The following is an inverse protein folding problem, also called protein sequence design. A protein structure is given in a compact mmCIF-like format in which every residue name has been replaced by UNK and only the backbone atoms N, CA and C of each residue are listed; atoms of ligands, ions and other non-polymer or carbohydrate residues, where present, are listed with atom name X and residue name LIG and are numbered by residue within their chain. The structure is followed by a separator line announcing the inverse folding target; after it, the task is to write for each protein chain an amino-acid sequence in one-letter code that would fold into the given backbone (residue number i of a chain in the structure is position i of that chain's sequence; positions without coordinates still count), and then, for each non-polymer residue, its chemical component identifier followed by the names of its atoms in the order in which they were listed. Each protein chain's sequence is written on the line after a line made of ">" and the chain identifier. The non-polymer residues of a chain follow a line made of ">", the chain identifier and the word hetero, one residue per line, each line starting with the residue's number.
data_IF_911468265433
#
_entry.id   IF_911468265433
#
_cell.length_a   1.000
_cell.length_b   1.000
_cell.length_c   1.000
_cell.angle_alpha   90.00
_cell.angle_beta   90.00
_cell.angle_gamma   90.00
#
_symmetry.space_group_name_H-M   'P 1'
#
loop_
_entity.id
_entity.type
_entity.pdbx_description
1 polymer ?
#
# COMPACT_ATOMS: atom_id res chain seq x y z
N UNK A 1 -10.65 17.05 -47.61
CA UNK A 1 -11.40 15.73 -47.39
C UNK A 1 -12.29 15.58 -46.88
N UNK A 2 -13.68 15.91 -46.33
CA UNK A 2 -14.41 15.74 -45.21
C UNK A 2 -15.06 14.60 -44.37
N UNK A 3 -14.54 14.51 -43.60
CA UNK A 3 -15.32 12.71 -42.86
C UNK A 3 -16.89 13.00 -42.75
N UNK A 4 -17.37 12.73 -43.15
CA UNK A 4 -19.15 12.55 -43.13
C UNK A 4 -18.92 11.94 -42.53
N UNK A 5 -19.76 12.29 -41.41
CA UNK A 5 -19.64 11.40 -39.83
C UNK A 5 -21.15 10.84 -40.25
N UNK A 6 -21.28 9.97 -40.65
CA UNK A 6 -22.69 8.98 -40.44
C UNK A 6 -23.07 9.42 -39.06
N UNK A 7 -24.87 9.96 -38.86
CA UNK A 7 -25.11 10.14 -37.77
C UNK A 7 -26.25 8.93 -38.09
N UNK A 8 -26.45 8.28 -36.96
CA UNK A 8 -26.82 6.65 -36.94
C UNK A 8 -28.59 7.55 -36.71
N UNK A 9 -29.40 6.90 -37.08
CA UNK A 9 -30.98 7.01 -36.76
C UNK A 9 -31.12 6.91 -35.39
N UNK A 10 -32.12 8.01 -34.96
CA UNK A 10 -32.61 7.81 -33.52
C UNK A 10 -33.47 7.05 -32.90
N UNK A 11 -33.29 5.31 -33.78
CA UNK A 11 -34.41 4.61 -33.09
C UNK A 11 -34.41 3.93 -32.07
N UNK A 12 -33.12 3.52 -31.91
CA UNK A 12 -33.02 2.78 -30.26
C UNK A 12 -31.76 3.37 -29.58
N UNK A 13 -32.00 4.03 -28.44
CA UNK A 13 -31.17 4.47 -27.56
C UNK A 13 -30.07 3.95 -27.13
N UNK A 14 -30.32 2.53 -26.63
CA UNK A 14 -29.47 1.41 -26.60
C UNK A 14 -28.07 1.26 -27.18
N UNK A 15 -28.56 1.22 -28.35
CA UNK A 15 -28.09 0.52 -29.60
C UNK A 15 -26.94 2.31 -30.22
N UNK A 16 -27.69 3.30 -30.14
CA UNK A 16 -27.16 4.24 -30.30
C UNK A 16 -25.61 4.83 -29.06
N UNK A 17 -25.94 4.52 -28.21
CA UNK A 17 -25.35 4.58 -26.81
C UNK A 17 -23.96 3.83 -26.65
N UNK A 18 -24.59 2.56 -27.03
CA UNK A 18 -23.41 1.69 -27.73
C UNK A 18 -22.30 2.00 -28.37
N UNK A 19 -22.55 2.40 -29.64
CA UNK A 19 -22.08 2.22 -30.61
C UNK A 19 -21.52 3.82 -30.40
N UNK A 20 -22.06 5.55 -29.33
CA UNK A 20 -20.99 6.21 -29.47
C UNK A 20 -19.84 5.70 -28.46
N UNK A 21 -20.11 4.46 -27.69
CA UNK A 21 -19.22 4.57 -26.40
C UNK A 21 -18.34 3.68 -27.08
N UNK A 22 -18.43 2.94 -28.57
CA UNK A 22 -17.20 2.26 -29.62
C UNK A 22 -16.59 3.26 -29.86
N UNK A 23 -16.91 3.81 -30.36
CA UNK A 23 -16.50 5.17 -31.66
C UNK A 23 -15.97 6.28 -30.48
N UNK A 24 -16.17 6.69 -29.06
CA UNK A 24 -16.02 8.08 -28.88
C UNK A 24 -15.35 7.75 -27.61
N UNK A 25 -15.29 6.61 -26.68
CA UNK A 25 -15.49 6.18 -25.38
C UNK A 25 -16.64 6.70 -24.65
N UNK A 26 -16.45 6.19 -23.59
CA UNK A 26 -17.29 6.24 -22.00
C UNK A 26 -17.69 7.69 -21.77
N UNK A 27 -18.67 8.46 -21.25
CA UNK A 27 -19.35 9.10 -20.65
C UNK A 27 -17.92 10.07 -20.32
N UNK A 28 -17.73 11.81 -20.18
CA UNK A 28 -17.00 12.08 -19.48
C UNK A 28 -16.55 11.77 -18.67
N UNK A 29 -17.68 12.00 -17.35
CA UNK A 29 -17.58 11.44 -16.43
C UNK A 29 -16.99 9.91 -15.50
N UNK A 30 -17.37 8.85 -16.67
CA UNK A 30 -17.05 7.42 -16.51
C UNK A 30 -15.46 7.36 -16.98
N UNK A 31 -14.72 8.26 -17.47
CA UNK A 31 -13.29 8.63 -18.30
C UNK A 31 -12.96 9.15 -16.85
N UNK A 32 -12.92 9.96 -16.21
CA UNK A 32 -12.79 11.02 -15.61
C UNK A 32 -12.25 10.01 -14.73
N UNK A 33 -13.26 9.26 -13.62
CA UNK A 33 -13.53 8.38 -12.60
C UNK A 33 -12.69 7.49 -12.90
N UNK A 34 -12.53 6.53 -14.02
CA UNK A 34 -11.66 5.66 -14.37
C UNK A 34 -9.94 5.73 -14.72
N UNK A 35 -9.92 7.21 -14.89
CA UNK A 35 -8.42 7.89 -15.28
C UNK A 35 -7.95 8.06 -13.81
N UNK A 36 -8.56 8.56 -12.95
CA UNK A 36 -8.52 8.53 -11.17
C UNK A 36 -8.17 7.47 -10.76
N UNK A 37 -8.57 6.04 -10.99
CA UNK A 37 -8.91 5.04 -10.11
C UNK A 37 -7.90 4.33 -10.87
N UNK A 38 -7.34 4.27 -11.62
CA UNK A 38 -6.18 3.52 -12.35
C UNK A 38 -4.50 4.19 -12.06
N UNK A 39 -4.96 5.69 -11.75
CA UNK A 39 -3.86 6.37 -11.54
C UNK A 39 -3.24 5.94 -10.19
N UNK A 40 -4.77 5.88 -9.15
CA UNK A 40 -4.31 5.74 -7.64
C UNK A 40 -3.46 3.89 -7.45
N UNK A 41 -4.53 3.47 -8.06
CA UNK A 41 -3.93 2.11 -8.30
C UNK A 41 -2.61 1.57 -8.98
N UNK A 42 -2.28 2.03 -9.80
CA UNK A 42 -0.89 2.48 -10.10
C UNK A 42 0.22 2.76 -9.15
N UNK A 43 -0.15 3.97 -8.12
CA UNK A 43 0.85 4.35 -7.31
C UNK A 43 0.57 3.23 -5.98
N UNK A 44 -0.56 2.84 -6.00
CA UNK A 44 -0.45 1.86 -4.89
C UNK A 44 0.65 0.48 -5.16
N UNK A 45 0.63 0.12 -6.58
CA UNK A 45 0.59 -1.20 -6.71
C UNK A 45 2.60 -0.46 -7.18
N UNK A 46 2.87 0.62 -7.60
CA UNK A 46 4.39 0.98 -7.60
C UNK A 46 4.92 0.99 -6.25
N UNK A 47 3.94 1.24 -5.09
CA UNK A 47 4.42 1.43 -3.32
C UNK A 47 4.66 -0.24 -3.01
N UNK A 48 3.81 -0.85 -3.33
CA UNK A 48 3.68 -2.01 -3.10
C UNK A 48 4.93 -3.00 -3.44
N UNK A 49 5.65 -2.98 -4.37
CA UNK A 49 6.76 -3.13 -5.19
C UNK A 49 7.83 -3.27 -3.90
N UNK A 50 8.03 -2.18 -3.59
CA UNK A 50 9.18 -2.37 -2.18
C UNK A 50 9.20 -3.04 -1.10
N UNK A 51 7.73 -3.81 -1.14
CA UNK A 51 7.69 -4.41 0.10
C UNK A 51 7.59 -6.28 0.00
N UNK A 52 7.35 -6.12 -1.56
CA UNK A 52 7.24 -7.23 -2.27
C UNK A 52 7.95 -8.46 -1.98
N UNK A 53 8.03 -9.88 -1.60
CA UNK A 53 9.33 -10.54 -1.67
C UNK A 53 9.88 -10.90 -3.47
N UNK A 54 10.87 -10.87 -3.66
CA UNK A 54 11.90 -10.98 -4.46
C UNK A 54 11.32 -10.23 -5.91
N UNK A 55 11.38 -8.98 -5.58
CA UNK A 55 11.38 -7.94 -6.35
C UNK A 55 12.82 -7.75 -6.31
N UNK A 56 13.65 -6.48 -7.41
CA UNK A 56 14.89 -5.86 -6.97
C UNK A 56 14.47 -5.11 -6.06
N UNK A 57 13.95 -4.43 -6.01
CA UNK A 57 13.42 -3.67 -5.02
C UNK A 57 12.97 -3.86 -4.06
N UNK A 58 12.98 -4.55 -3.15
CA UNK A 58 12.63 -5.51 -1.99
C UNK A 58 13.40 -5.17 -0.76
N UNK A 59 12.52 -3.96 -0.28
CA UNK A 59 13.29 -2.97 0.49
C UNK A 59 12.84 -3.49 2.36
N UNK A 60 12.08 -4.87 2.60
CA UNK A 60 12.31 -5.71 3.32
C UNK A 60 12.79 -7.34 3.40
N UNK A 61 13.40 -6.93 2.48
CA UNK A 61 14.56 -8.29 2.13
C UNK A 61 15.94 -8.17 3.56
N UNK A 62 15.85 -7.45 3.75
CA UNK A 62 16.69 -7.40 4.90
C UNK A 62 16.20 -7.55 6.21
N UNK A 63 14.78 -6.52 6.63
CA UNK A 63 14.11 -7.31 7.80
C UNK A 63 13.66 -9.07 7.39
N UNK A 64 13.22 -9.40 6.71
CA UNK A 64 12.48 -11.21 6.10
C UNK A 64 14.16 -11.77 6.82
N UNK A 65 15.29 -11.30 6.29
CA UNK A 65 16.82 -12.32 6.78
C UNK A 65 17.09 -12.17 8.13
N UNK A 66 16.79 -11.02 8.88
CA UNK A 66 17.06 -11.42 9.99
C UNK A 66 15.95 -11.77 11.01
N UNK A 67 14.68 -11.52 10.62
CA UNK A 67 13.57 -12.25 11.15
C UNK A 67 13.61 -13.46 11.29
N UNK A 68 14.24 -14.47 9.61
CA UNK A 68 13.97 -15.93 9.75
C UNK A 68 15.22 -16.20 10.92
N UNK A 69 16.47 -15.39 10.85
CA UNK A 69 17.56 -15.83 11.26
C UNK A 69 17.10 -15.89 12.77
N UNK A 70 16.22 -14.72 13.73
CA UNK A 70 16.21 -14.99 14.63
C UNK A 70 15.32 -16.19 15.05
N UNK A 71 13.77 -16.34 14.56
CA UNK A 71 13.59 -17.86 14.31
C UNK A 71 14.59 -18.88 14.06
N UNK A 72 15.44 -18.82 13.67
CA UNK A 72 16.12 -20.34 13.29
C UNK A 72 16.68 -20.72 14.23
N UNK A 73 17.86 -19.83 14.70
CA UNK A 73 17.97 -19.47 16.03
C UNK A 73 17.48 -19.79 17.38
N UNK A 74 16.70 -19.18 17.57
CA UNK A 74 15.34 -19.28 18.97
C UNK A 74 14.84 -20.78 18.58
N UNK A 75 14.76 -21.20 17.20
CA UNK A 75 14.23 -22.63 17.17
C UNK A 75 12.24 -22.35 17.73
N UNK A 76 12.27 -21.93 18.88
CA UNK A 76 10.85 -21.47 19.84
C UNK A 76 10.91 -20.33 19.74
N UNK A 77 9.50 -20.11 20.11
CA UNK A 77 9.36 -18.43 20.31
C UNK A 77 9.07 -18.09 21.23
N UNK A 78 8.87 -19.03 22.42
CA UNK A 78 9.46 -19.31 24.22
C UNK A 78 10.73 -18.88 24.44
N UNK A 79 11.66 -18.79 23.34
CA UNK A 79 13.31 -18.86 24.16
C UNK A 79 13.70 -17.25 23.88
N UNK A 80 12.47 -16.82 23.19
CA UNK A 80 12.42 -14.92 23.61
C UNK A 80 11.89 -14.44 24.52
N UNK A 81 11.04 -15.06 25.46
CA UNK A 81 10.35 -14.68 26.30
C UNK A 81 11.46 -13.89 27.52
N UNK A 82 12.44 -14.38 27.96
CA UNK A 82 13.28 -13.67 28.38
C UNK A 82 14.04 -12.56 28.42
N UNK A 83 13.64 -11.79 26.65
CA UNK A 83 14.60 -10.93 26.39
C UNK A 83 13.05 -10.07 26.08
N UNK A 84 12.03 -10.18 26.18
CA UNK A 84 11.27 -9.33 25.36
C UNK A 84 9.98 -9.11 26.16
N UNK A 85 8.95 -8.43 26.44
CA UNK A 85 7.60 -8.27 26.44
C UNK A 85 6.69 -9.09 25.84
N UNK A 86 5.18 -9.49 26.63
CA UNK A 86 4.40 -9.73 25.69
C UNK A 86 4.05 -9.62 24.87
N UNK A 87 4.07 -7.68 24.71
CA UNK A 87 3.48 -7.19 23.44
C UNK A 87 4.78 -7.40 22.44
N UNK A 88 5.87 -7.27 22.58
CA UNK A 88 6.82 -7.39 21.70
C UNK A 88 7.02 -8.80 21.36
N UNK A 89 7.18 -9.94 21.98
CA UNK A 89 6.95 -10.91 21.50
C UNK A 89 5.55 -10.98 20.41
N UNK A 90 4.40 -10.23 20.52
CA UNK A 90 3.64 -10.66 19.67
C UNK A 90 3.47 -10.22 18.76
N UNK A 91 4.33 -8.44 18.69
CA UNK A 91 4.61 -8.05 17.33
C UNK A 91 5.62 -8.89 16.76
N UNK A 92 6.64 -9.49 17.52
CA UNK A 92 8.07 -10.73 16.23
C UNK A 92 6.75 -11.45 15.65
N UNK A 93 5.87 -12.04 16.23
CA UNK A 93 5.31 -13.42 15.59
C UNK A 93 4.65 -12.58 14.37
N UNK A 94 3.70 -11.60 14.58
CA UNK A 94 2.83 -11.17 13.65
C UNK A 94 4.08 -10.98 12.95
N UNK A 95 5.14 -10.07 12.47
CA UNK A 95 5.97 -10.33 11.64
C UNK A 95 6.33 -11.19 10.72
N UNK A 96 6.59 -12.12 11.70
CA UNK A 96 7.15 -13.56 11.23
C UNK A 96 5.98 -14.16 9.93
N UNK A 97 4.80 -13.72 10.53
CA UNK A 97 3.81 -14.60 9.72
C UNK A 97 3.09 -13.25 8.36
N UNK A 98 3.27 -12.32 8.78
CA UNK A 98 3.09 -10.78 7.61
C UNK A 98 4.34 -11.57 6.62
N UNK A 99 5.68 -11.06 6.46
CA UNK A 99 6.80 -11.47 5.80
C UNK A 99 7.08 -12.56 5.71
N UNK A 100 6.33 -13.76 6.20
CA UNK A 100 6.86 -15.07 5.72
C UNK A 100 8.54 -15.11 5.41
N UNK A 101 9.43 -15.06 5.87
CA UNK A 101 10.70 -15.07 5.96
C UNK A 101 10.79 -16.71 5.23
N UNK A 102 11.81 -16.49 3.97
CA UNK A 102 12.23 -17.51 3.62
C UNK A 102 13.81 -17.80 3.44
N UNK A 103 14.32 -18.40 4.55
CA UNK A 103 16.14 -18.51 4.66
C UNK A 103 16.07 -19.75 3.76
N UNK A 104 17.24 -19.73 2.83
CA UNK A 104 18.29 -20.66 1.66
C UNK A 104 18.92 -21.45 2.81
N UNK A 105 19.45 -21.15 3.76
CA UNK A 105 20.72 -21.37 4.90
C UNK A 105 20.28 -21.29 6.16
N UNK A 106 18.67 -21.49 7.15
CA UNK A 106 18.81 -21.35 8.39
C UNK A 106 19.95 -21.96 9.15
N UNK A 107 20.17 -20.69 9.83
CA UNK A 107 21.39 -21.35 11.12
C UNK A 107 21.04 -22.52 11.37
N UNK A 108 22.08 -23.06 12.30
CA UNK A 108 21.40 -24.17 13.21
C UNK A 108 21.09 -23.84 14.52
N UNK A 109 19.95 -24.01 15.49
CA UNK A 109 19.34 -23.38 16.86
C UNK A 109 20.39 -23.07 17.23
N UNK A 110 20.37 -21.90 18.33
CA UNK A 110 21.62 -21.05 19.25
C UNK A 110 20.64 -20.44 19.86
N UNK A 111 20.04 -20.97 21.27
CA UNK A 111 19.00 -20.46 22.35
C UNK A 111 19.41 -19.75 23.26
N UNK A 112 21.19 -19.27 22.95
CA UNK A 112 21.67 -18.97 24.22
C UNK A 112 21.94 -16.84 24.10
N UNK A 113 20.89 -16.49 25.37
CA UNK A 113 20.28 -15.32 25.25
C UNK A 113 21.12 -14.44 24.71
N UNK A 114 22.17 -14.33 24.71
CA UNK A 114 23.58 -13.03 24.14
C UNK A 114 23.32 -13.84 22.87
N UNK A 115 23.24 -14.22 22.33
CA UNK A 115 22.74 -14.83 20.72
C UNK A 115 21.81 -14.24 19.82
N UNK A 116 20.33 -14.76 21.25
CA UNK A 116 19.57 -14.05 21.08
C UNK A 116 19.00 -12.40 20.94
N UNK A 117 19.61 -11.86 21.49
CA UNK A 117 19.69 -10.43 21.81
C UNK A 117 20.30 -10.32 21.06
N UNK A 118 21.81 -10.22 20.16
CA UNK A 118 22.59 -9.74 19.08
C UNK A 118 21.12 -9.85 18.29
N UNK A 119 20.86 -11.00 17.82
CA UNK A 119 19.77 -11.58 16.26
C UNK A 119 18.79 -10.19 17.03
N UNK A 120 18.01 -9.90 18.05
CA UNK A 120 16.97 -9.24 17.86
C UNK A 120 17.63 -7.50 17.90
N UNK A 121 18.86 -7.03 18.12
CA UNK A 121 19.34 -5.82 18.27
C UNK A 121 19.64 -5.80 16.46
N UNK A 122 20.27 -6.65 15.49
CA UNK A 122 20.17 -6.76 14.10
C UNK A 122 19.06 -6.18 13.63
N UNK A 123 17.76 -7.21 13.95
CA UNK A 123 16.63 -7.25 13.46
C UNK A 123 15.78 -5.49 14.04
N UNK A 124 16.36 -5.55 15.20
CA UNK A 124 15.53 -3.67 15.45
C UNK A 124 16.04 -2.51 14.61
N UNK A 125 17.72 -3.01 14.06
CA UNK A 125 18.64 -2.09 13.27
C UNK A 125 18.13 -2.22 11.76
N UNK A 126 17.64 -3.85 11.53
CA UNK A 126 17.14 -3.41 9.78
C UNK A 126 15.65 -2.84 9.90
N UNK A 127 14.56 -2.79 11.23
CA UNK A 127 13.63 -2.44 10.77
C UNK A 127 13.23 -0.86 10.79
N UNK A 128 14.26 0.06 11.55
CA UNK A 128 14.84 1.08 12.21
C UNK A 128 15.00 1.80 10.71
N UNK A 129 15.84 1.43 9.77
CA UNK A 129 16.78 1.59 9.11
C UNK A 129 15.43 1.85 7.40
N UNK A 130 14.78 0.08 7.56
CA UNK A 130 13.22 0.23 6.58
C UNK A 130 12.62 1.54 6.66
N UNK A 131 12.19 1.85 8.09
CA UNK A 131 11.29 2.68 8.56
C UNK A 131 12.03 3.99 7.88
N UNK A 132 12.83 4.22 8.16
CA UNK A 132 13.37 5.98 8.48
C UNK A 132 13.76 5.94 6.28
N UNK A 133 13.54 4.80 5.99
CA UNK A 133 13.69 4.85 4.10
C UNK A 133 12.65 5.33 3.12
N UNK A 134 11.52 4.31 4.16
CA UNK A 134 10.43 4.47 3.82
C UNK A 134 9.43 5.48 4.08
N UNK A 135 9.98 5.98 5.29
CA UNK A 135 9.55 7.54 5.70
C UNK A 135 10.04 8.66 4.37
N UNK A 136 11.03 8.60 4.53
CA UNK A 136 11.37 9.88 3.87
C UNK A 136 11.26 9.22 1.94
N UNK A 137 11.29 8.09 1.92
CA UNK A 137 10.70 8.28 0.53
C UNK A 137 9.10 9.04 0.02
N UNK A 138 8.40 7.96 1.39
CA UNK A 138 7.00 8.61 0.76
C UNK A 138 7.03 10.36 1.00
N UNK A 139 7.64 10.97 1.74
CA UNK A 139 7.73 12.38 2.01
C UNK A 139 8.59 12.80 0.83
N UNK A 140 9.28 12.05 0.12
CA UNK A 140 9.83 12.80 -1.49
C UNK A 140 9.09 12.24 -2.28
N UNK A 141 7.37 11.77 -2.53
CA UNK A 141 6.84 11.67 -3.89
C UNK A 141 6.48 13.22 -4.05
N UNK A 142 6.09 12.90 -5.15
CA UNK A 142 5.36 14.31 -5.91
C UNK A 142 4.07 13.88 -6.16
N UNK A 143 3.30 14.48 -5.24
CA UNK A 143 1.58 13.81 -5.04
C UNK A 143 0.64 14.82 -6.27
N UNK A 144 1.03 15.96 -6.41
CA UNK A 144 0.75 17.38 -7.51
C UNK A 144 -0.46 16.72 -8.24
N UNK A 145 0.63 15.55 -9.41
CA UNK A 145 -0.66 15.18 -9.96
C UNK A 145 -1.67 14.34 -9.54
N UNK A 146 -1.63 13.21 -8.15
CA UNK A 146 -3.06 12.89 -8.10
C UNK A 146 -3.76 13.77 -7.37
N UNK A 147 -3.59 14.77 -7.26
CA UNK A 147 -3.98 15.93 -6.04
C UNK A 147 -4.90 16.74 -7.10
N UNK A 148 -4.53 17.05 -8.71
CA UNK A 148 -5.10 17.91 -9.46
C UNK A 148 -6.48 16.46 -10.04
N UNK A 149 -5.89 15.71 -10.14
CA UNK A 149 -7.03 14.51 -10.85
C UNK A 149 -8.08 14.34 -9.89
N UNK A 150 -7.59 14.37 -7.94
CA UNK A 150 -8.60 14.31 -7.01
C UNK A 150 -9.76 15.41 -7.56
N UNK A 151 -8.84 16.95 -7.46
CA UNK A 151 -9.70 17.76 -7.29
C UNK A 151 -10.39 18.02 -8.33
N UNK A 152 -10.19 17.73 -9.88
CA UNK A 152 -10.66 17.39 -11.02
C UNK A 152 -12.12 16.66 -10.74
N UNK A 153 -12.03 15.61 -9.91
CA UNK A 153 -12.91 14.22 -9.93
C UNK A 153 -14.22 14.69 -9.04
N UNK A 154 -13.76 15.66 -8.35
CA UNK A 154 -14.48 16.38 -7.24
C UNK A 154 -15.15 17.35 -7.44
N UNK A 155 -14.74 18.37 -8.76
CA UNK A 155 -15.43 19.16 -9.00
C UNK A 155 -16.21 18.92 -10.21
N UNK A 156 -15.67 18.12 -11.24
CA UNK A 156 -16.21 17.91 -12.28
C UNK A 156 -17.47 16.87 -12.79
N UNK A 157 -17.34 15.86 -11.43
CA UNK A 157 -17.60 14.64 -11.83
C UNK A 157 -19.20 13.99 -11.64
N UNK A 158 -19.36 15.36 -10.79
CA UNK A 158 -21.10 15.03 -10.80
C UNK A 158 -21.52 15.86 -11.67
N UNK A 159 -21.42 16.94 -11.66
CA UNK A 159 -21.80 17.68 -12.85
C UNK A 159 -22.04 17.70 -14.27
N UNK A 160 -21.11 16.64 -14.97
CA UNK A 160 -20.70 15.54 -16.20
C UNK A 160 -22.06 14.79 -15.76
N UNK A 161 -22.42 13.83 -14.52
CA UNK A 161 -22.77 12.97 -14.14
C UNK A 161 -24.25 13.67 -14.38
N UNK A 162 -24.85 14.66 -13.72
CA UNK A 162 -26.09 15.07 -13.80
C UNK A 162 -26.70 15.18 -14.96
N UNK A 163 -25.51 15.99 -15.98
CA UNK A 163 -25.92 16.09 -17.82
C UNK A 163 -26.08 14.91 -18.27
N UNK A 164 -25.55 13.95 -17.97
CA UNK A 164 -25.30 12.49 -18.76
C UNK A 164 -26.94 12.09 -18.15
N UNK A 165 -27.72 12.07 -17.01
CA UNK A 165 -28.75 11.06 -16.46
C UNK A 165 -29.71 12.36 -16.02
N UNK A 166 -29.50 13.50 -17.01
CA UNK A 166 -30.67 14.37 -16.74
C UNK A 166 -31.64 14.07 -15.37
N UNK A 167 -30.82 13.94 -14.19
CA UNK A 167 -31.42 13.84 -13.23
C UNK A 167 -30.09 14.29 -11.46
N UNK A 168 -30.81 15.16 -11.18
CA UNK A 168 -29.88 15.45 -9.83
C UNK A 168 -29.59 14.72 -8.93
N UNK A 169 -30.86 14.01 -8.37
CA UNK A 169 -31.22 13.48 -7.42
C UNK A 169 -30.37 11.61 -8.46
N UNK A 170 -30.22 11.29 -9.46
CA UNK A 170 -29.95 9.72 -9.90
C UNK A 170 -28.27 10.48 -9.80
N UNK A 171 -27.47 11.57 -9.99
CA UNK A 171 -26.62 11.21 -10.29
C UNK A 171 -25.52 11.67 -9.06
N UNK A 172 -26.31 12.30 -8.18
CA UNK A 172 -25.97 11.84 -6.31
C UNK A 172 -25.62 10.90 -5.46
N UNK A 173 -26.37 9.35 -6.30
CA UNK A 173 -26.04 8.42 -5.58
C UNK A 173 -24.63 7.70 -6.25
N UNK A 174 -24.64 7.41 -5.35
CA UNK A 174 -23.01 7.15 -4.66
C UNK A 174 -22.10 7.84 -5.41
N UNK A 175 -21.88 8.99 -5.46
CA UNK A 175 -21.46 9.94 -5.59
C UNK A 175 -20.45 10.42 -4.21
N UNK A 176 -19.13 10.12 -3.67
CA UNK A 176 -18.52 10.44 -2.53
C UNK A 176 -17.21 11.27 -2.81
N UNK A 177 -16.86 12.46 -2.56
CA UNK A 177 -16.03 13.07 -2.62
C UNK A 177 -14.77 12.37 -1.84
N UNK A 178 -13.04 12.63 -2.53
CA UNK A 178 -12.03 11.65 -1.94
C UNK A 178 -11.31 12.94 -1.48
N UNK A 179 -10.83 12.12 -0.25
CA UNK A 179 -10.25 13.50 0.42
C UNK A 179 -8.93 13.86 -0.29
N UNK A 180 -8.02 15.28 -0.09
CA UNK A 180 -6.43 14.95 -1.01
C UNK A 180 -5.50 13.81 -0.29
N UNK A 181 -4.90 13.58 -1.00
CA UNK A 181 -3.81 12.51 -0.91
C UNK A 181 -2.50 13.24 -0.61
N UNK A 182 -2.41 12.95 0.76
CA UNK A 182 -1.14 13.17 1.39
C UNK A 182 -0.29 12.22 1.71
N UNK A 183 1.07 12.37 1.45
CA UNK A 183 2.32 11.31 2.53
C UNK A 183 1.55 10.65 3.53
N UNK A 184 0.87 11.61 4.50
CA UNK A 184 0.04 11.19 5.64
C UNK A 184 -0.69 10.09 5.28
N UNK A 185 -1.46 10.20 4.38
CA UNK A 185 -2.98 9.42 4.11
C UNK A 185 -2.12 7.89 3.87
N UNK A 186 -1.30 7.81 3.22
CA UNK A 186 0.20 7.06 2.38
C UNK A 186 0.41 5.88 3.46
N UNK A 187 1.16 6.97 4.44
CA UNK A 187 1.07 6.01 5.69
C UNK A 187 0.38 4.99 6.68
N UNK A 188 -1.27 5.68 6.23
CA UNK A 188 -1.98 5.06 7.00
C UNK A 188 -2.27 3.97 6.23
N UNK A 189 -2.09 3.69 4.72
CA UNK A 189 -2.16 2.63 3.63
C UNK A 189 -0.82 1.38 3.94
N UNK A 190 0.10 2.45 4.00
CA UNK A 190 1.22 1.06 3.78
C UNK A 190 2.16 1.82 4.99
N UNK A 191 1.42 1.58 6.58
CA UNK A 191 2.32 1.61 7.62
C UNK A 191 3.50 1.22 7.74
N UNK A 192 4.46 2.64 8.83
CA UNK A 192 5.73 1.81 9.44
C UNK A 192 5.37 -0.03 10.11
N UNK A 193 6.64 -0.38 10.24
CA UNK A 193 7.14 -1.96 10.80
C UNK A 193 7.12 -1.73 12.04
N UNK A 194 6.28 -2.18 13.06
CA UNK A 194 6.26 -1.86 14.44
C UNK A 194 7.62 -2.44 15.00
N UNK A 195 8.11 -2.02 15.96
CA UNK A 195 9.27 -2.42 16.80
C UNK A 195 9.24 -2.83 17.61
N UNK A 196 9.68 -4.10 18.10
CA UNK A 196 9.86 -4.66 19.41
C UNK A 196 10.96 -3.96 19.99
N UNK A 197 10.27 -4.50 21.37
CA UNK A 197 11.58 -3.76 22.17
C UNK A 197 11.86 -4.78 23.44
N UNK A 198 13.49 -4.71 23.49
CA UNK A 198 13.87 -5.07 24.44
C UNK A 198 13.68 -5.05 25.76
N UNK A 199 13.82 -6.19 26.62
CA UNK A 199 13.69 -5.72 28.21
C UNK A 199 14.92 -5.46 28.51
N UNK A 200 14.89 -4.10 28.93
CA UNK A 200 15.99 -3.29 29.51
C UNK A 200 15.89 -4.25 30.74
N UNK A 201 17.60 -4.34 31.26
CA UNK A 201 17.80 -5.40 32.61
C UNK A 201 17.77 -3.72 33.02
N UNK A 202 17.12 -3.67 33.98
CA UNK A 202 16.10 -2.92 35.27
C UNK A 202 17.43 -3.52 35.90
N UNK A 203 18.45 -2.58 36.14
CA UNK A 203 19.95 -3.22 37.35
C UNK A 203 19.03 -2.95 38.68
N UNK A 204 17.97 -4.32 38.98
CA UNK A 204 18.21 -4.45 40.66
C UNK A 204 19.34 -4.60 41.04
N UNK A 205 20.10 -3.39 41.53
CA UNK A 205 21.41 -3.63 42.98
C UNK A 205 20.42 -2.40 44.19
#
# INVERSE_FOLDING_TARGET
>A
MSDEIAVPPRQDNQQWLRWIQAQYGGPACIRRGKRLHDALAQLEQSLARFRQPGHDDDWLAMVRIRLGQLHALAGDWSKLEPLLDADSLRIVQQLYTDLQPQLRLPPAPDPRPDVLRTALQELQEAIAFFNRRWLRHLQSLDLSFYERLIADYNRYYLLEKECLLQSPRLARLGFQPLPSLTWQSLLGRFPLLPMPRLRNETSEH
#
